data_IF_319139307183
#
_entry.id   IF_319139307183
#
_cell.length_a   1.000
_cell.length_b   1.000
_cell.length_c   1.000
_cell.angle_alpha   90.00
_cell.angle_beta   90.00
_cell.angle_gamma   90.00
#
_symmetry.space_group_name_H-M   'P 1'
#
loop_
_entity.id
_entity.type
_entity.pdbx_description
1 polymer ?
#
# COMPACT_ATOMS: atom_id res chain seq x y z
N UNK A 1 15.19 3.40 16.15
CA UNK A 1 16.36 2.72 16.62
C UNK A 1 16.11 0.92 15.92
N UNK A 2 14.83 0.58 17.23
CA UNK A 2 14.49 -1.23 16.91
C UNK A 2 14.56 -1.76 15.49
N UNK A 3 13.98 -0.58 14.44
CA UNK A 3 13.39 -1.22 13.04
C UNK A 3 14.62 -1.39 12.98
N UNK A 4 15.64 -0.67 12.47
CA UNK A 4 17.01 -0.41 12.13
C UNK A 4 18.66 -1.82 12.80
N UNK A 5 17.96 -2.25 13.75
CA UNK A 5 18.45 -2.94 14.14
C UNK A 5 18.09 -4.80 13.98
N UNK A 6 16.92 -4.70 13.59
CA UNK A 6 16.34 -5.16 13.16
C UNK A 6 15.45 -5.81 11.35
N UNK A 7 16.22 -4.63 10.75
CA UNK A 7 15.99 -4.95 9.17
C UNK A 7 16.03 -6.07 8.30
N UNK A 8 17.30 -6.66 9.26
CA UNK A 8 17.19 -8.44 8.04
C UNK A 8 16.15 -8.96 8.32
N UNK A 9 15.94 -9.66 9.67
CA UNK A 9 14.55 -9.78 10.22
C UNK A 9 13.39 -9.72 9.56
N UNK A 10 12.56 -8.23 9.63
CA UNK A 10 11.94 -7.33 8.63
C UNK A 10 12.03 -8.06 7.48
N UNK A 11 12.72 -7.74 6.83
CA UNK A 11 13.02 -8.24 5.30
C UNK A 11 12.58 -9.24 4.98
N UNK A 12 12.94 -10.63 5.63
CA UNK A 12 12.77 -11.92 5.34
C UNK A 12 11.59 -11.94 5.81
N UNK A 13 10.66 -11.59 7.54
CA UNK A 13 9.47 -11.76 7.44
C UNK A 13 8.43 -11.28 6.38
N UNK A 14 8.63 -10.09 6.03
CA UNK A 14 8.29 -9.41 4.75
C UNK A 14 7.78 -10.21 3.52
N UNK A 15 8.85 -11.14 3.23
CA UNK A 15 9.18 -12.12 2.01
C UNK A 15 8.12 -13.30 2.29
N UNK A 16 8.35 -13.61 3.34
CA UNK A 16 7.39 -14.89 4.16
C UNK A 16 6.04 -14.70 4.10
N UNK A 17 5.53 -13.66 4.55
CA UNK A 17 3.84 -13.27 5.01
C UNK A 17 3.01 -12.38 3.86
N UNK A 18 4.33 -11.42 3.07
CA UNK A 18 3.66 -10.35 2.50
C UNK A 18 3.36 -9.72 2.90
N UNK A 19 2.91 -9.01 4.33
CA UNK A 19 2.20 -8.20 4.76
C UNK A 19 3.05 -7.97 6.58
N UNK A 20 3.18 -7.05 7.15
CA UNK A 20 4.05 -7.30 8.65
C UNK A 20 2.80 -5.93 9.21
N UNK A 21 2.55 -6.06 10.54
CA UNK A 21 1.92 -5.35 11.48
C UNK A 21 2.44 -5.00 12.29
N UNK A 22 2.80 -3.55 13.10
CA UNK A 22 3.58 -3.36 13.26
C UNK A 22 2.76 -2.91 15.11
N UNK A 23 2.28 -2.96 16.06
CA UNK A 23 1.39 -2.86 17.05
C UNK A 23 2.41 -2.72 18.52
N UNK A 24 1.74 -1.59 19.51
CA UNK A 24 2.43 -1.42 20.36
C UNK A 24 3.72 -0.34 20.36
N UNK A 25 4.07 0.16 19.28
CA UNK A 25 5.46 0.83 19.14
C UNK A 25 5.02 2.37 19.39
N UNK A 26 5.63 3.08 19.64
CA UNK A 26 5.21 4.96 19.67
C UNK A 26 5.87 5.33 18.87
N UNK A 27 4.87 5.26 17.84
CA UNK A 27 5.57 6.27 16.35
C UNK A 27 4.31 7.80 16.43
N UNK A 28 4.36 8.60 17.07
CA UNK A 28 4.07 9.68 17.87
C UNK A 28 3.18 10.46 16.43
N UNK A 29 4.18 10.42 15.44
CA UNK A 29 3.93 11.40 14.29
C UNK A 29 4.05 11.12 13.11
N UNK A 30 3.59 11.84 12.22
CA UNK A 30 4.41 11.82 10.62
C UNK A 30 6.13 11.50 10.67
N UNK A 31 6.67 12.09 11.36
CA UNK A 31 8.50 12.25 11.40
C UNK A 31 8.64 11.05 12.03
N UNK A 32 8.64 10.87 13.40
CA UNK A 32 8.46 9.39 13.41
C UNK A 32 8.29 8.25 12.32
N UNK A 33 7.18 8.04 11.88
CA UNK A 33 6.71 7.39 10.92
C UNK A 33 7.73 6.94 9.52
N UNK A 34 7.80 8.35 9.17
CA UNK A 34 8.87 8.57 8.13
C UNK A 34 10.13 7.68 8.40
N UNK A 35 10.69 8.20 9.86
CA UNK A 35 11.61 7.73 9.90
C UNK A 35 11.98 6.02 9.82
N UNK A 36 11.33 5.40 10.61
CA UNK A 36 10.40 3.94 10.22
C UNK A 36 10.51 3.35 8.89
N UNK A 37 9.77 4.38 8.61
CA UNK A 37 9.80 4.17 6.68
C UNK A 37 11.43 3.97 5.72
N UNK A 38 12.00 4.94 6.18
CA UNK A 38 13.14 5.23 5.57
C UNK A 38 14.53 3.97 6.04
N UNK A 39 14.02 3.42 7.34
CA UNK A 39 14.75 2.71 8.02
C UNK A 39 14.16 1.20 7.27
N UNK A 40 12.93 0.91 6.80
CA UNK A 40 12.71 0.00 6.07
C UNK A 40 12.96 -0.12 4.84
N UNK A 41 12.98 1.12 4.07
CA UNK A 41 12.92 1.21 2.75
C UNK A 41 13.62 2.50 2.25
N UNK A 42 15.07 2.07 2.10
CA UNK A 42 15.73 3.40 1.97
C UNK A 42 15.74 4.23 0.62
N UNK A 43 14.87 3.78 -0.21
CA UNK A 43 14.62 4.44 -1.29
C UNK A 43 13.26 4.67 -1.40
N UNK A 44 12.63 5.72 -0.74
CA UNK A 44 11.00 5.86 -0.85
C UNK A 44 11.18 7.06 -2.13
N UNK A 45 10.13 6.91 -2.71
CA UNK A 45 9.48 8.01 -3.53
C UNK A 45 9.25 9.10 -3.02
N UNK A 46 9.64 10.60 -3.51
CA UNK A 46 9.15 11.84 -2.68
C UNK A 46 8.32 12.32 -3.37
N UNK A 47 7.74 11.67 -4.63
CA UNK A 47 6.56 12.22 -5.31
C UNK A 47 5.75 10.89 -5.30
N UNK A 48 4.06 11.60 -4.69
CA UNK A 48 3.08 10.25 -5.10
C UNK A 48 2.04 10.68 -6.85
N UNK A 49 2.43 9.42 -7.40
CA UNK A 49 2.20 9.44 -9.00
C UNK A 49 0.90 8.56 -9.08
N UNK A 50 0.34 8.27 -8.19
CA UNK A 50 -1.31 7.50 -8.44
C UNK A 50 -1.92 8.86 -9.01
N UNK A 51 -3.35 8.70 -9.03
CA UNK A 51 -4.34 9.06 -9.46
C UNK A 51 -5.57 9.89 -8.73
N UNK A 52 -5.13 9.39 -7.27
CA UNK A 52 -6.36 10.53 -6.27
C UNK A 52 -5.34 11.76 -6.15
N UNK A 53 -6.21 12.75 -5.34
CA UNK A 53 -5.51 13.52 -4.54
C UNK A 53 -4.77 13.01 -3.39
N UNK A 54 -3.38 13.30 -3.32
CA UNK A 54 -3.07 13.02 -2.13
C UNK A 54 -2.01 14.49 -1.24
N UNK A 55 -2.10 14.97 0.01
CA UNK A 55 -1.56 15.70 0.38
C UNK A 55 0.16 15.77 1.05
N UNK A 56 1.09 15.65 0.55
CA UNK A 56 2.17 15.63 1.77
C UNK A 56 2.55 16.41 2.82
N UNK A 57 2.79 16.06 4.08
CA UNK A 57 2.40 16.13 5.71
C UNK A 57 3.48 17.04 5.72
N UNK A 58 3.33 17.93 6.69
CA UNK A 58 4.19 18.93 6.62
C UNK A 58 5.25 18.71 7.37
N UNK A 59 6.28 19.14 7.28
CA UNK A 59 7.74 18.49 7.19
C UNK A 59 8.31 17.77 7.60
N UNK A 60 7.26 16.53 6.53
CA UNK A 60 7.86 15.79 6.11
C UNK A 60 8.24 15.42 4.43
N UNK A 61 9.35 14.10 3.97
CA UNK A 61 9.56 14.40 2.63
C UNK A 61 8.56 13.45 1.68
N UNK A 62 8.54 11.96 2.73
CA UNK A 62 8.35 10.89 2.02
C UNK A 62 6.56 10.53 2.41
N UNK A 63 5.87 11.12 3.59
CA UNK A 63 5.21 10.89 3.91
C UNK A 63 3.39 12.03 3.38
N UNK A 64 2.44 10.93 2.71
CA UNK A 64 1.64 12.00 2.18
C UNK A 64 0.08 11.03 2.74
N UNK A 65 -0.97 11.94 3.16
CA UNK A 65 -2.39 11.52 3.40
C UNK A 65 -2.75 10.72 2.42
N UNK A 66 -3.83 9.77 3.00
CA UNK A 66 -4.00 9.01 2.21
C UNK A 66 -5.78 9.61 1.09
N UNK A 67 -5.78 8.80 0.20
CA UNK A 67 -7.22 9.47 -0.60
C UNK A 67 -8.21 9.75 0.56
N UNK A 68 -8.87 11.26 -0.13
CA UNK A 68 -9.94 11.36 0.38
C UNK A 68 -11.26 10.86 0.32
N UNK A 69 -11.64 10.48 0.22
CA UNK A 69 -13.19 9.50 -0.24
C UNK A 69 -14.15 10.01 0.70
N UNK A 70 -15.34 10.21 0.37
CA UNK A 70 -16.29 9.81 1.21
C UNK A 70 -16.30 8.80 2.25
N UNK A 71 -16.24 9.15 3.54
CA UNK A 71 -16.19 7.78 4.50
C UNK A 71 -17.46 6.68 4.37
N UNK A 72 -18.32 6.95 3.85
CA UNK A 72 -19.41 5.70 3.62
C UNK A 72 -19.33 4.93 2.66
N UNK A 73 -17.65 5.35 1.50
CA UNK A 73 -17.44 4.25 0.44
C UNK A 73 -16.12 3.53 0.90
N UNK A 74 -16.54 2.26 0.41
CA UNK A 74 -15.50 1.32 0.31
C UNK A 74 -14.79 1.41 -1.21
N UNK A 75 -13.40 1.60 -0.64
CA UNK A 75 -12.21 1.33 -2.00
C UNK A 75 -12.23 0.05 -2.22
N UNK A 76 -12.14 -0.64 -3.52
CA UNK A 76 -12.36 -1.53 -3.97
C UNK A 76 -11.01 -2.20 -4.12
N UNK A 77 -10.96 -3.56 -3.91
CA UNK A 77 -9.42 -3.84 -3.63
C UNK A 77 -8.85 -3.93 -5.03
N UNK A 78 -7.91 -3.41 -5.11
CA UNK A 78 -6.73 -3.29 -6.16
C UNK A 78 -5.27 -3.50 -5.76
N UNK A 79 -4.35 -3.80 -6.99
CA UNK A 79 -2.98 -3.44 -6.62
C UNK A 79 -2.34 -2.22 -6.46
N UNK A 80 -2.07 -1.38 -5.52
CA UNK A 80 -1.86 0.27 -6.00
C UNK A 80 -0.64 0.45 -7.14
N UNK A 81 -1.10 1.61 -8.22
CA UNK A 81 -0.77 2.12 -9.22
C UNK A 81 -0.32 0.79 -10.05
N UNK A 82 -1.24 -0.46 -10.28
CA UNK A 82 -1.03 -1.38 -11.45
C UNK A 82 -0.75 -1.00 -12.88
N UNK A 83 -1.52 0.64 -12.59
CA UNK A 83 -1.41 1.06 -14.37
C UNK A 83 -0.22 1.48 -14.85
N UNK A 84 0.77 1.60 -13.96
CA UNK A 84 2.41 2.48 -14.06
C UNK A 84 3.42 1.18 -14.83
N UNK A 85 4.03 1.38 -15.41
CA UNK A 85 5.34 0.82 -15.90
C UNK A 85 5.91 0.10 -14.62
N UNK A 86 5.89 1.36 -13.49
CA UNK A 86 7.04 0.67 -12.80
C UNK A 86 5.67 1.07 -11.42
N UNK A 87 5.17 0.09 -10.91
CA UNK A 87 4.05 0.22 -9.65
C UNK A 87 5.13 0.46 -8.06
N UNK A 88 4.92 0.86 -7.71
CA UNK A 88 5.31 0.59 -5.93
C UNK A 88 5.25 -1.28 -5.90
N UNK A 89 6.57 -1.60 -5.17
CA UNK A 89 7.05 -2.81 -4.89
C UNK A 89 6.26 -3.38 -3.47
N UNK A 90 6.43 -1.86 -2.68
CA UNK A 90 5.58 -1.92 -1.24
C UNK A 90 5.24 -0.50 -0.94
N UNK A 91 4.39 -0.76 0.13
CA UNK A 91 3.39 0.44 1.00
C UNK A 91 3.75 0.43 2.41
N UNK A 92 3.31 1.62 2.80
CA UNK A 92 3.62 1.60 4.16
C UNK A 92 2.66 2.28 4.75
N UNK A 93 1.71 1.41 5.64
CA UNK A 93 0.48 2.70 6.29
C UNK A 93 0.58 2.97 7.97
N UNK A 94 0.05 4.25 8.26
CA UNK A 94 0.26 4.79 9.43
C UNK A 94 -0.77 4.92 10.23
N UNK A 95 -1.62 4.75 11.00
CA UNK A 95 -2.82 5.16 12.05
C UNK A 95 -2.30 6.12 12.81
N UNK A 96 -2.11 7.42 12.17
CA UNK A 96 -2.48 8.09 13.44
C UNK A 96 -3.24 8.84 14.21
N UNK A 97 -4.59 8.14 13.78
CA UNK A 97 -5.56 8.27 14.68
C UNK A 97 -6.50 7.15 14.02
N UNK A 98 -6.78 6.58 15.14
CA UNK A 98 -8.03 5.54 14.76
C UNK A 98 -9.55 6.00 15.26
N UNK A 99 -10.50 5.61 13.86
CA UNK A 99 -11.81 6.20 14.14
C UNK A 99 -12.56 5.82 15.45
N UNK A 100 -13.42 5.84 16.07
CA UNK A 100 -14.07 5.73 16.80
C UNK A 100 -15.17 4.85 16.38
N UNK A 101 -15.75 4.84 15.41
CA UNK A 101 -16.56 3.92 15.14
C UNK A 101 -16.16 3.07 14.42
N UNK A 102 -17.13 1.79 14.00
CA UNK A 102 -16.44 1.13 12.75
C UNK A 102 -16.46 1.13 11.38
N UNK A 103 -15.37 0.68 10.92
CA UNK A 103 -15.03 1.17 9.79
C UNK A 103 -13.94 1.80 9.88
N UNK A 104 -13.27 1.88 8.66
CA UNK A 104 -12.07 2.20 8.16
C UNK A 104 -10.76 2.01 8.42
N UNK A 105 -11.10 0.35 8.08
CA UNK A 105 -10.03 -0.56 8.18
C UNK A 105 -9.38 -0.40 6.91
N UNK A 106 -8.06 -0.64 6.70
CA UNK A 106 -7.45 -0.88 5.11
C UNK A 106 -7.29 -2.56 4.94
N UNK A 107 -8.34 -3.20 4.66
CA UNK A 107 -8.18 -4.94 4.15
C UNK A 107 -7.44 -5.21 3.25
N UNK A 108 -6.37 -6.00 3.41
CA UNK A 108 -5.46 -6.80 2.69
C UNK A 108 -5.82 -7.58 1.76
N UNK A 109 -5.60 -8.20 0.92
CA UNK A 109 -6.04 -9.25 -0.33
C UNK A 109 -4.47 -10.01 -0.16
N UNK A 110 -4.45 -11.50 -0.44
CA UNK A 110 -3.49 -12.30 -0.90
C UNK A 110 -4.01 -12.72 -2.30
N UNK A 111 -3.10 -11.62 -3.22
CA UNK A 111 -3.17 -11.57 -4.87
C UNK A 111 -2.37 -12.83 -5.27
N UNK A 112 -1.43 -13.80 -4.56
CA UNK A 112 -0.95 -14.92 -4.78
C UNK A 112 -2.26 -16.01 -4.73
N UNK A 113 -2.90 -16.38 -3.84
CA UNK A 113 -3.94 -17.02 -3.40
C UNK A 113 -4.77 -16.56 -4.57
N UNK A 114 -5.56 -15.57 -4.64
CA UNK A 114 -6.26 -15.20 -5.84
C UNK A 114 -5.84 -15.59 -7.13
N UNK A 115 -4.43 -15.20 -7.46
CA UNK A 115 -4.09 -16.29 -8.83
C UNK A 115 -4.30 -17.52 -8.83
N UNK A 116 -4.03 -18.22 -7.64
CA UNK A 116 -3.84 -19.78 -7.50
C UNK A 116 -5.47 -20.43 -7.55
N UNK A 117 -6.34 -19.44 -6.99
CA UNK A 117 -7.57 -19.58 -7.15
C UNK A 117 -8.41 -19.29 -8.79
N UNK A 118 -7.72 -18.81 -9.78
CA UNK A 118 -7.60 -18.94 -10.76
C UNK A 118 -7.59 -20.37 -11.73
N UNK A 119 -6.99 -21.24 -10.86
CA UNK A 119 -6.41 -22.23 -11.89
C UNK A 119 -7.47 -23.26 -11.66
N UNK A 120 -8.58 -22.88 -10.97
CA UNK A 120 -10.16 -23.08 -11.06
C UNK A 120 -10.78 -22.97 -12.40
N UNK A 121 -10.34 -22.04 -12.86
CA UNK A 121 -11.33 -21.38 -14.78
C UNK A 121 -9.20 -21.29 -15.52
N UNK A 122 -8.98 -22.76 -16.05
CA UNK A 122 -8.01 -22.09 -16.93
C UNK A 122 -7.44 -21.60 -17.79
N UNK A 123 -8.95 -21.33 -18.83
CA UNK A 123 -9.09 -20.19 -19.92
C UNK A 123 -8.74 -18.58 -19.34
N UNK A 124 -9.80 -18.60 -17.71
CA UNK A 124 -9.78 -16.66 -17.54
C UNK A 124 -8.29 -17.08 -17.00
N UNK A 125 -7.30 -17.43 -16.54
CA UNK A 125 -6.03 -17.43 -16.00
C UNK A 125 -5.11 -17.83 -17.18
N UNK A 126 -5.10 -18.11 -18.32
CA UNK A 126 -4.71 -17.38 -19.98
C UNK A 126 -5.08 -16.50 -20.42
N UNK A 127 -6.31 -15.99 -20.50
CA UNK A 127 -6.49 -14.54 -20.40
C UNK A 127 -5.87 -13.28 -19.97
N UNK A 128 -5.33 -13.54 -18.66
CA UNK A 128 -4.99 -12.41 -17.60
C UNK A 128 -3.29 -12.96 -17.97
N UNK A 129 -2.93 -14.54 -18.54
CA UNK A 129 -1.31 -14.37 -18.19
C UNK A 129 -0.84 -14.04 -19.38
N UNK A 130 -1.14 -14.23 -20.64
CA UNK A 130 -1.00 -14.03 -21.61
C UNK A 130 -1.76 -12.52 -22.71
N UNK A 131 -2.64 -12.34 -22.01
CA UNK A 131 -3.37 -10.56 -22.35
C UNK A 131 -2.46 -9.73 -21.98
N UNK A 132 -3.49 -8.69 -21.67
CA UNK A 132 -3.78 -7.23 -21.57
C UNK A 132 -4.65 -6.71 -20.77
N UNK A 133 -3.92 -6.53 -19.69
CA UNK A 133 -5.71 -5.60 -18.80
C UNK A 133 -5.32 -3.66 -19.54
N UNK A 134 -6.35 -3.62 -20.03
CA UNK A 134 -6.83 -1.65 -20.19
C UNK A 134 -7.48 -1.30 -19.30
N UNK A 135 -6.89 -0.36 -19.04
CA UNK A 135 -7.80 0.50 -17.71
C UNK A 135 -8.13 1.64 -18.80
N UNK A 136 -9.45 2.15 -19.05
CA UNK A 136 -9.91 3.55 -19.81
C UNK A 136 -10.56 4.10 -18.77
N UNK A 137 -9.98 5.57 -18.60
CA UNK A 137 -10.52 6.20 -17.88
C UNK A 137 -10.45 8.02 -18.43
N UNK A 138 -11.97 8.30 -18.01
CA UNK A 138 -12.62 9.88 -18.50
C UNK A 138 -12.22 10.37 -17.71
N UNK A 139 -11.69 11.18 -17.86
CA UNK A 139 -11.31 12.48 -16.95
C UNK A 139 -12.10 13.93 -17.37
N UNK A 140 -12.80 14.22 -16.70
CA UNK A 140 -13.71 15.77 -17.27
C UNK A 140 -12.48 16.56 -16.51
N UNK A 141 -12.16 17.55 -17.96
CA UNK A 141 -11.63 18.93 -17.35
C UNK A 141 -11.65 19.50 -16.33
#
# INVERSE_FOLDING_TARGET
>A
EWTQKNTKCLKSAFFEYGALLFRGFQVEDALGFEEVALAMIPNLEKAYLGTSPRSQIQNTTYVFTAADFDSHRAVPVHLEMSFRDSPPATQLFYAKQVDQWRGGETPLTDFQAVWETLSGDPNLRSEFADGRVEYLRNMDD
#
